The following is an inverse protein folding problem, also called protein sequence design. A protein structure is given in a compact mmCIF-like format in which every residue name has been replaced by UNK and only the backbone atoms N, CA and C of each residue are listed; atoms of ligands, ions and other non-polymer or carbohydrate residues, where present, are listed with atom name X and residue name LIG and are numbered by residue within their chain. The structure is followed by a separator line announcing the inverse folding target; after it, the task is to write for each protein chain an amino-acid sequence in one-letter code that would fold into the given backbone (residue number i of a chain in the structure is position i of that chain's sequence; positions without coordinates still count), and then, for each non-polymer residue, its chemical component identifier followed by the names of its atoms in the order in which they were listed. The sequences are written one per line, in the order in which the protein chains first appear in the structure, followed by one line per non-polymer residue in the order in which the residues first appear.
data_IF_219102658216
#
_entry.id   IF_219102658216
#
_cell.length_a   1.000
_cell.length_b   1.000
_cell.length_c   1.000
_cell.angle_alpha   90.00
_cell.angle_beta   90.00
_cell.angle_gamma   90.00
#
_symmetry.space_group_name_H-M   'P 1'
#
loop_
_entity.id
_entity.type
_entity.pdbx_description
1 polymer ?
#
# COMPACT_ATOMS: atom_id res chain seq x y z
N UNK A 1 3.01 7.93 -23.53
CA UNK A 1 4.21 7.53 -22.93
C UNK A 1 4.05 5.76 -22.38
N UNK A 2 4.81 5.38 -22.71
CA UNK A 2 4.83 3.70 -22.30
C UNK A 2 4.39 3.32 -20.63
N UNK A 3 3.80 1.95 -20.59
CA UNK A 3 3.03 2.01 -19.27
C UNK A 3 4.41 1.33 -18.02
N UNK A 4 4.23 1.76 -17.34
CA UNK A 4 4.99 1.66 -15.95
C UNK A 4 4.40 1.48 -14.71
N UNK A 5 4.68 0.16 -14.11
CA UNK A 5 4.09 -0.01 -12.89
C UNK A 5 5.23 0.41 -11.81
N UNK A 6 4.45 1.10 -10.47
CA UNK A 6 5.18 1.91 -9.59
C UNK A 6 4.52 0.06 -8.50
N UNK A 7 5.51 -0.35 -7.63
CA UNK A 7 4.96 -0.91 -6.55
C UNK A 7 5.44 -0.71 -5.09
N UNK A 8 4.46 -0.46 -4.31
CA UNK A 8 5.08 -0.24 -3.23
C UNK A 8 4.84 -1.73 -2.21
N UNK A 9 5.87 -2.22 -1.77
CA UNK A 9 6.20 -3.10 -0.88
C UNK A 9 5.98 -2.71 0.90
N UNK A 10 5.57 -3.45 1.44
CA UNK A 10 6.18 -3.97 2.53
C UNK A 10 6.97 -5.18 3.08
N UNK A 11 6.87 -5.34 4.60
CA UNK A 11 7.66 -6.54 4.77
C UNK A 11 7.45 -7.99 3.50
N UNK A 12 8.54 -8.48 3.56
CA UNK A 12 8.86 -9.79 3.02
C UNK A 12 8.62 -9.21 1.18
N UNK A 13 8.40 -8.21 0.71
CA UNK A 13 8.14 -8.35 -0.92
C UNK A 13 9.93 -7.64 -1.84
N UNK A 14 10.72 -7.32 -0.42
CA UNK A 14 11.86 -6.54 -0.42
C UNK A 14 12.78 -7.51 -1.65
N UNK A 15 12.76 -8.62 -1.64
CA UNK A 15 13.10 -9.70 -2.50
C UNK A 15 12.70 -10.48 -3.75
N UNK A 16 12.01 -9.75 -4.54
CA UNK A 16 11.36 -10.37 -5.22
C UNK A 16 12.30 -11.03 -6.85
N UNK A 17 12.56 -12.09 -7.05
CA UNK A 17 12.84 -12.75 -7.79
C UNK A 17 12.34 -12.69 -8.67
N UNK A 18 11.19 -11.86 -9.16
CA UNK A 18 10.21 -11.97 -10.19
C UNK A 18 10.67 -11.02 -11.65
N UNK A 19 11.73 -10.48 -11.37
CA UNK A 19 12.50 -9.48 -12.26
C UNK A 19 13.26 -9.76 -13.62
N UNK A 20 12.76 -9.58 -14.80
CA UNK A 20 14.31 -9.86 -15.68
C UNK A 20 14.57 -8.48 -15.56
N UNK A 21 16.46 -8.66 -15.95
CA UNK A 21 16.81 -7.15 -16.11
C UNK A 21 16.72 -6.11 -14.92
N UNK A 22 16.88 -6.81 -13.82
CA UNK A 22 16.95 -6.15 -12.33
C UNK A 22 18.02 -5.03 -12.24
N UNK A 23 17.51 -3.75 -11.96
CA UNK A 23 18.94 -3.18 -11.99
C UNK A 23 18.26 -2.19 -9.97
N UNK A 24 18.89 -1.38 -9.64
CA UNK A 24 18.87 -0.70 -8.25
C UNK A 24 19.34 0.57 -9.07
N UNK A 25 18.37 1.82 -9.11
CA UNK A 25 18.54 3.17 -9.22
C UNK A 25 18.17 4.10 -8.03
N UNK A 26 19.27 4.85 -7.72
CA UNK A 26 19.16 5.65 -6.69
C UNK A 26 18.96 6.79 -7.19
N UNK A 27 17.54 7.74 -6.92
CA UNK A 27 17.09 9.42 -7.14
C UNK A 27 16.48 9.83 -5.77
N UNK A 28 17.49 10.68 -5.46
CA UNK A 28 16.86 11.56 -4.50
C UNK A 28 15.95 12.68 -5.06
N UNK A 29 14.96 13.11 -4.49
CA UNK A 29 13.69 13.98 -5.14
C UNK A 29 14.19 15.38 -4.51
N UNK A 30 13.17 16.08 -5.14
CA UNK A 30 12.85 17.40 -4.51
C UNK A 30 12.28 17.71 -2.80
N UNK A 31 11.83 16.18 -2.51
CA UNK A 31 11.60 15.91 -1.33
C UNK A 31 12.38 15.62 -0.02
N UNK A 32 13.34 15.31 -0.63
CA UNK A 32 14.58 14.38 0.10
C UNK A 32 14.85 12.64 -0.41
N UNK A 33 15.39 12.08 0.46
CA UNK A 33 15.64 10.79 0.14
C UNK A 33 14.49 9.74 0.32
N UNK A 34 14.17 9.02 -0.85
CA UNK A 34 13.22 8.01 -0.74
C UNK A 34 13.57 6.44 0.34
N UNK A 35 12.50 6.37 0.56
CA UNK A 35 13.01 5.12 1.48
C UNK A 35 13.71 3.60 1.18
N UNK A 36 14.31 3.87 -0.03
CA UNK A 36 14.99 2.86 -0.89
C UNK A 36 15.40 3.55 -2.07
N UNK A 37 16.23 2.70 -2.64
CA UNK A 37 16.34 3.10 -4.22
C UNK A 37 15.12 2.27 -4.60
N UNK A 38 14.96 2.54 -6.05
CA UNK A 38 14.25 1.35 -7.10
C UNK A 38 14.80 0.39 -7.21
N UNK A 39 13.97 -0.68 -7.31
CA UNK A 39 14.18 -1.63 -8.16
C UNK A 39 13.77 -1.85 -9.41
N UNK A 40 14.31 -1.32 -10.30
CA UNK A 40 13.47 -1.24 -11.62
C UNK A 40 14.22 -2.74 -12.11
N UNK A 41 12.88 -2.76 -13.33
CA UNK A 41 13.20 -4.38 -13.97
C UNK A 41 11.69 -4.92 -14.20
N UNK A 42 11.60 -5.37 -15.38
CA UNK A 42 10.25 -6.41 -15.86
C UNK A 42 9.32 -7.59 -15.31
N UNK A 43 8.60 -7.15 -15.36
CA UNK A 43 7.97 -8.31 -15.42
C UNK A 43 6.56 -8.76 -16.48
N UNK A 44 6.63 -9.97 -16.60
CA UNK A 44 6.21 -10.48 -18.10
C UNK A 44 6.30 -9.58 -19.19
N UNK A 45 7.77 -8.67 -19.34
CA UNK A 45 7.90 -7.59 -20.38
C UNK A 45 7.60 -6.22 -20.00
N UNK A 46 6.69 -6.24 -19.13
CA UNK A 46 6.39 -4.72 -18.64
C UNK A 46 7.19 -4.40 -17.60
N UNK A 47 7.60 -3.05 -17.72
CA UNK A 47 8.63 -2.07 -17.09
C UNK A 47 7.95 -2.04 -15.88
N UNK A 48 8.54 -2.17 -14.45
CA UNK A 48 8.34 -2.10 -13.16
C UNK A 48 9.26 -1.42 -12.21
N UNK A 49 8.79 -0.88 -11.16
CA UNK A 49 9.32 0.04 -9.93
C UNK A 49 9.08 -0.54 -8.91
N UNK A 50 10.00 -1.07 -8.02
CA UNK A 50 9.86 -1.41 -6.82
C UNK A 50 10.19 -0.60 -5.49
N UNK A 51 9.73 -0.47 -4.64
CA UNK A 51 10.22 0.70 -3.58
C UNK A 51 9.47 -0.12 -2.38
N UNK A 52 10.87 0.01 -1.61
CA UNK A 52 10.67 -0.75 -0.11
C UNK A 52 10.45 0.34 0.84
N UNK A 53 8.68 0.16 1.02
CA UNK A 53 8.28 1.15 2.05
C UNK A 53 9.07 1.86 3.36
N UNK A 54 10.13 0.57 3.99
CA UNK A 54 10.59 0.92 5.06
C UNK A 54 11.67 0.60 5.39
N UNK A 55 12.22 0.65 4.46
CA UNK A 55 13.92 0.31 3.71
C UNK A 55 13.83 -1.20 3.78
N UNK A 56 14.98 -1.60 2.67
CA UNK A 56 14.95 -2.82 2.47
C UNK A 56 15.33 -3.56 3.57
N UNK A 57 15.90 -3.28 4.58
CA UNK A 57 16.15 -4.28 6.35
C UNK A 57 15.12 -3.65 7.15
N UNK A 58 14.16 -2.99 6.51
CA UNK A 58 12.90 -2.30 7.64
C UNK A 58 13.61 -1.67 8.88
N UNK A 59 14.12 -0.48 8.49
CA UNK A 59 14.88 0.13 9.22
C UNK A 59 13.69 1.32 9.43
N UNK A 60 13.29 1.64 8.81
CA UNK A 60 12.42 2.92 8.79
C UNK A 60 11.15 2.79 9.58
N UNK A 61 11.09 3.54 11.09
CA UNK A 61 9.55 3.35 11.29
C UNK A 61 8.66 4.79 10.26
N UNK A 62 7.16 4.15 10.35
CA UNK A 62 6.32 4.01 10.17
C UNK A 62 5.80 5.88 10.14
N UNK A 63 6.29 6.45 10.83
CA UNK A 63 6.31 7.73 11.30
C UNK A 63 7.33 8.28 10.79
N UNK A 64 8.86 7.60 10.45
CA UNK A 64 9.66 8.57 9.96
C UNK A 64 9.92 8.33 8.55
N UNK A 65 9.38 7.38 7.89
CA UNK A 65 8.63 7.28 6.10
C UNK A 65 8.47 8.36 5.52
N UNK A 66 9.17 9.08 4.66
CA UNK A 66 9.18 10.12 3.86
C UNK A 66 8.38 10.00 2.25
N UNK A 67 7.26 9.69 2.71
CA UNK A 67 5.96 9.59 1.53
C UNK A 67 6.29 10.09 0.15
N UNK A 68 6.18 11.53 0.90
CA UNK A 68 6.45 12.39 -0.17
C UNK A 68 7.48 12.15 -1.72
N UNK A 69 8.37 12.21 -1.17
CA UNK A 69 10.24 11.24 -1.77
C UNK A 69 9.13 10.15 -2.34
N UNK A 70 9.16 9.27 -1.66
CA UNK A 70 8.42 8.02 -1.54
C UNK A 70 7.67 7.87 -3.56
N UNK A 71 6.40 8.92 -3.34
CA UNK A 71 5.67 8.72 -4.17
C UNK A 71 6.82 9.60 -5.54
N UNK A 72 7.28 10.72 -5.53
CA UNK A 72 7.84 11.32 -5.88
C UNK A 72 8.74 10.87 -6.92
N UNK A 73 9.44 9.97 -6.51
CA UNK A 73 10.84 8.93 -6.90
C UNK A 73 10.12 8.16 -7.76
N UNK A 74 8.91 7.49 -7.53
CA UNK A 74 7.93 6.94 -8.57
C UNK A 74 7.18 7.60 -9.46
N UNK A 75 7.15 8.54 -9.21
CA UNK A 75 6.54 9.56 -10.44
C UNK A 75 7.92 10.08 -11.26
N UNK A 76 8.76 10.23 -10.76
CA UNK A 76 10.43 10.63 -11.78
C UNK A 76 10.79 9.44 -12.43
N UNK A 77 10.33 8.30 -11.99
CA UNK A 77 10.80 7.00 -12.57
C UNK A 77 9.77 6.83 -13.47
N UNK A 78 8.88 7.53 -14.08
CA UNK A 78 7.81 7.35 -14.96
C UNK A 78 6.47 6.31 -14.68
N UNK A 79 6.63 5.75 -13.40
CA UNK A 79 5.42 5.06 -13.36
C UNK A 79 4.26 5.87 -13.36
N UNK A 80 3.44 4.56 -14.07
CA UNK A 80 1.91 5.41 -14.40
C UNK A 80 0.56 4.54 -13.90
N UNK A 81 0.97 3.82 -12.89
CA UNK A 81 0.07 3.73 -11.97
C UNK A 81 0.74 2.93 -10.72
N UNK A 82 0.04 2.94 -9.57
CA UNK A 82 0.97 2.05 -8.47
C UNK A 82 -0.22 1.07 -8.16
N UNK A 83 0.87 -0.37 -7.45
CA UNK A 83 0.01 -1.64 -6.33
C UNK A 83 0.73 -1.03 -5.39
N UNK A 84 0.18 -1.23 -4.09
CA UNK A 84 0.92 -1.66 -2.71
C UNK A 84 0.03 -2.59 -1.95
N UNK A 85 1.07 -3.05 -1.18
CA UNK A 85 0.59 -3.61 -0.55
C UNK A 85 0.59 -3.85 1.39
N UNK A 86 0.20 -3.86 2.35
CA UNK A 86 -0.04 -3.64 3.49
C UNK A 86 -0.11 -4.84 4.59
N UNK A 87 0.77 -4.90 5.50
CA UNK A 87 -0.05 -5.84 6.77
C UNK A 87 -0.90 -5.23 7.50
N UNK A 88 -2.25 -5.54 7.65
CA UNK A 88 -3.19 -5.29 8.78
C UNK A 88 -3.37 -6.06 10.27
N UNK A 89 -3.59 -5.21 10.97
CA UNK A 89 -4.94 -5.69 12.01
C UNK A 89 -6.58 -5.68 11.46
N UNK A 90 -6.83 -7.09 11.64
CA UNK A 90 -8.48 -6.88 11.55
C UNK A 90 -9.20 -6.67 12.49
N UNK A 91 -10.22 -5.49 11.93
CA UNK A 91 -11.14 -4.76 13.08
C UNK A 91 -12.47 -5.68 12.96
N UNK A 92 -12.55 -6.78 11.91
CA UNK A 92 -13.93 -7.24 11.98
C UNK A 92 -13.42 -8.95 12.23
N UNK A 93 -14.49 -9.95 12.51
CA UNK A 93 -14.67 -11.42 13.06
C UNK A 93 -14.36 -12.13 11.54
N UNK A 94 -14.94 -11.73 10.24
CA UNK A 94 -14.84 -12.24 8.92
C UNK A 94 -13.77 -12.20 8.55
N UNK A 95 -12.72 -11.04 8.69
CA UNK A 95 -11.37 -10.82 7.92
C UNK A 95 -10.36 -11.66 9.05
N UNK A 96 -10.31 -12.69 8.18
CA UNK A 96 -9.29 -13.65 8.93
C UNK A 96 -7.55 -13.42 8.83
N UNK A 97 -7.07 -13.95 9.74
CA UNK A 97 -5.72 -13.86 9.27
C UNK A 97 -5.25 -14.58 8.45
N UNK A 98 -4.73 -14.09 7.12
CA UNK A 98 -3.87 -14.64 5.72
C UNK A 98 -5.44 -14.13 4.91
N UNK A 99 -6.35 -13.83 5.04
CA UNK A 99 -7.07 -13.12 3.94
C UNK A 99 -6.59 -11.88 3.60
N UNK A 100 -7.15 -11.51 2.28
CA UNK A 100 -7.05 -10.28 1.47
C UNK A 100 -8.08 -9.65 1.51
N UNK A 101 -7.61 -7.88 1.33
CA UNK A 101 -8.94 -7.10 1.85
C UNK A 101 -8.42 -5.79 0.78
N UNK A 102 -9.00 -5.82 -0.43
CA UNK A 102 -9.29 -4.85 -1.67
C UNK A 102 -9.24 -3.85 -0.81
N UNK A 103 -8.82 -2.85 -0.66
CA UNK A 103 -8.99 -0.94 -0.38
C UNK A 103 -9.88 -0.48 -0.78
N UNK A 104 -10.59 -0.04 -0.31
CA UNK A 104 -11.62 0.92 -1.35
C UNK A 104 -12.27 2.10 -0.51
N UNK A 105 -11.82 2.21 0.91
CA UNK A 105 -11.74 3.59 1.60
C UNK A 105 -11.01 3.64 2.64
N UNK A 106 -10.34 4.92 2.86
CA UNK A 106 -9.57 4.76 4.19
C UNK A 106 -9.96 5.74 4.79
N UNK A 107 -9.93 5.81 6.47
CA UNK A 107 -9.84 6.93 7.86
C UNK A 107 -8.27 7.51 7.68
N UNK A 108 -7.84 8.76 7.91
CA UNK A 108 -6.79 8.83 8.43
C UNK A 108 -6.59 9.15 9.43
N UNK A 109 -6.09 8.66 10.72
CA UNK A 109 -5.73 8.76 12.46
C UNK A 109 -4.18 8.95 12.25
N UNK A 110 -3.95 9.72 11.38
CA UNK A 110 -2.28 10.52 11.43
C UNK A 110 -2.21 11.48 12.25
N UNK A 111 -1.26 11.92 12.76
CA UNK A 111 -0.85 13.37 13.36
C UNK A 111 0.24 14.23 12.62
N UNK A 112 1.47 13.34 12.52
CA UNK A 112 2.41 14.44 12.06
C UNK A 112 2.63 13.88 10.68
N UNK A 113 1.75 13.05 9.49
CA UNK A 113 2.39 13.01 8.25
C UNK A 113 2.41 14.19 7.15
N UNK A 114 2.94 14.55 6.97
CA UNK A 114 3.02 15.37 5.34
C UNK A 114 2.12 14.91 4.24
N UNK A 115 0.67 14.87 4.04
CA UNK A 115 -0.11 14.36 3.53
C UNK A 115 -0.25 15.11 1.85
N UNK A 116 0.59 16.29 2.05
CA UNK A 116 0.46 16.90 0.47
C UNK A 116 1.69 17.50 -0.29
N UNK A 117 1.74 17.25 -1.16
CA UNK A 117 2.87 17.77 -2.16
C UNK A 117 2.27 19.48 -2.19
N UNK A 118 1.91 20.46 -1.39
CA UNK A 118 1.34 21.54 -1.53
C UNK A 118 1.52 22.42 -0.21
N UNK A 119 2.38 22.40 0.34
CA UNK A 119 3.25 23.26 1.72
C UNK A 119 2.30 24.76 1.48
N UNK A 120 2.50 25.13 0.11
CA UNK A 120 1.54 26.51 0.01
C UNK A 120 0.67 26.24 -1.22
N UNK A 121 -0.21 27.52 -1.49
CA UNK A 121 -0.84 27.52 -2.73
C UNK A 121 -0.40 28.97 -2.93
N UNK A 122 -0.19 28.91 -4.54
CA UNK A 122 0.08 30.64 -5.44
C UNK A 122 -1.51 31.43 -4.93
N UNK A 123 -1.56 32.20 -5.14
CA UNK A 123 -2.71 33.06 -4.82
C UNK A 123 -3.72 32.80 -5.84
N UNK A 124 -5.01 32.59 -5.15
CA UNK A 124 -5.98 32.36 -6.35
C UNK A 124 -6.32 30.91 -6.69
N UNK A 125 -5.03 29.85 -6.95
CA UNK A 125 -5.00 29.00 -7.34
C UNK A 125 -4.57 27.69 -6.37
N UNK A 126 -5.28 27.44 -5.32
CA UNK A 126 -6.06 26.30 -4.34
C UNK A 126 -5.70 25.26 -4.66
N UNK A 127 -4.88 23.85 -4.20
CA UNK A 127 -4.89 22.71 -5.13
C UNK A 127 -5.81 21.85 -4.61
N UNK A 128 -7.03 21.09 -4.37
CA UNK A 128 -7.72 20.27 -3.68
C UNK A 128 -7.82 19.13 -4.38
N UNK A 129 -7.32 17.57 -4.04
CA UNK A 129 -7.63 16.36 -4.63
C UNK A 129 -8.96 15.77 -4.14
N UNK A 130 -9.91 15.22 -4.97
CA UNK A 130 -10.95 14.62 -4.55
C UNK A 130 -10.70 13.50 -3.62
N UNK A 131 -11.56 13.04 -2.39
CA UNK A 131 -11.38 11.72 -1.76
C UNK A 131 -12.13 10.72 -2.21
N UNK A 132 -13.39 11.39 -1.93
CA UNK A 132 -14.91 10.03 -2.80
C UNK A 132 -14.46 8.64 -2.51
N UNK A 133 -13.98 8.69 -4.13
CA UNK A 133 -13.02 7.41 -4.74
C UNK A 133 -11.66 7.40 -4.44
N UNK A 134 -10.68 7.20 -3.12
CA UNK A 134 -9.57 7.51 -3.37
C UNK A 134 -8.84 6.05 -3.71
N UNK A 135 -9.27 5.44 -3.92
CA UNK A 135 -8.54 3.94 -4.97
C UNK A 135 -9.34 4.11 -5.82
N UNK A 136 -8.34 3.68 -7.30
CA UNK A 136 -8.57 3.34 -8.29
C UNK A 136 -9.42 2.42 -8.80
N UNK A 137 -10.59 2.57 -9.49
CA UNK A 137 -11.84 1.30 -8.94
C UNK A 137 -10.99 0.15 -10.29
N UNK A 138 -10.26 0.18 -11.43
CA UNK A 138 -9.62 -0.32 -12.56
C UNK A 138 -8.86 -0.97 -11.98
N UNK A 139 -7.92 -0.98 -11.14
CA UNK A 139 -6.74 -1.11 -10.07
C UNK A 139 -7.41 -2.04 -9.73
N UNK A 140 -8.24 -1.82 -8.73
CA UNK A 140 -9.37 -2.72 -7.53
C UNK A 140 -9.93 -3.56 -8.46
N UNK A 141 -10.14 -3.91 -9.27
CA UNK A 141 -11.32 -4.66 -10.45
C UNK A 141 -9.98 -5.74 -10.63
N UNK A 142 -8.85 -5.46 -11.06
CA UNK A 142 -7.91 -6.24 -11.63
C UNK A 142 -7.13 -7.52 -10.52
N UNK A 143 -6.92 -6.62 -9.60
CA UNK A 143 -6.97 -7.08 -7.75
C UNK A 143 -7.94 -8.28 -7.46
N UNK A 144 -9.43 -7.74 -7.44
CA UNK A 144 -10.41 -8.52 -7.23
C UNK A 144 -10.66 -10.16 -8.02
N UNK A 145 -10.34 -9.57 -9.63
CA UNK A 145 -10.09 -10.71 -10.39
C UNK A 145 -9.17 -11.65 -9.99
N UNK A 146 -8.05 -10.89 -10.05
CA UNK A 146 -6.97 -12.25 -9.63
C UNK A 146 -6.70 -12.65 -8.29
N UNK A 147 -7.38 -12.55 -7.58
CA UNK A 147 -8.03 -13.43 -5.91
C UNK A 147 -9.02 -14.38 -6.71
N UNK A 148 -9.87 -14.19 -7.18
CA UNK A 148 -11.22 -14.90 -7.89
C UNK A 148 -10.34 -15.98 -8.84
N UNK A 149 -9.39 -15.51 -9.44
CA UNK A 149 -8.63 -16.58 -10.05
C UNK A 149 -7.90 -17.55 -9.43
N UNK A 150 -7.17 -17.32 -9.04
CA UNK A 150 -5.79 -18.06 -7.81
C UNK A 150 -7.28 -19.09 -6.66
N UNK A 151 -8.13 -18.48 -6.17
CA UNK A 151 -8.69 -18.85 -5.23
C UNK A 151 -8.41 -18.78 -4.21
N UNK A 152 -8.19 -17.01 -4.12
CA UNK A 152 -6.87 -16.57 -2.73
C UNK A 152 -8.57 -16.20 -1.70
N UNK A 153 -8.74 -16.92 -0.13
CA UNK A 153 -9.56 -16.00 0.13
C UNK A 153 -9.32 -14.83 0.71
N UNK A 154 -10.49 -13.63 -0.07
CA UNK A 154 -10.40 -12.26 0.09
C UNK A 154 -11.78 -11.59 0.38
N UNK A 155 -11.27 -10.53 0.94
CA UNK A 155 -12.41 -9.23 0.53
C UNK A 155 -12.38 -8.36 -0.66
N UNK A 156 -13.41 -8.13 -1.18
CA UNK A 156 -13.65 -7.28 -2.60
C UNK A 156 -13.53 -5.57 -2.43
N UNK A 157 -14.04 -5.62 -0.85
CA UNK A 157 -13.55 -3.76 0.10
C UNK A 157 -13.51 -4.20 1.08
N UNK A 158 -13.03 -3.02 1.82
CA UNK A 158 -12.97 -2.77 3.32
C UNK A 158 -11.96 -1.21 3.39
N UNK A 159 -12.80 -0.94 4.62
CA UNK A 159 -12.45 0.78 4.96
C UNK A 159 -10.85 0.14 5.88
N UNK A 160 -9.67 0.89 5.72
CA UNK A 160 -8.64 0.87 6.26
C UNK A 160 -8.58 1.83 6.99
N UNK A 161 -7.93 1.98 8.39
CA UNK A 161 -8.11 3.17 8.90
C UNK A 161 -6.59 2.86 9.42
N UNK A 162 -5.45 4.61 9.09
CA UNK A 162 -3.92 4.95 9.21
C UNK A 162 -4.04 5.11 10.24
N UNK A 163 -2.93 4.44 11.52
CA UNK A 163 -2.53 5.42 12.66
C UNK A 163 -1.39 5.48 12.57
N UNK A 164 -0.53 6.66 13.08
CA UNK A 164 1.22 7.05 13.44
C UNK A 164 1.38 5.85 13.38
N UNK A 165 1.49 4.74 14.46
CA UNK A 165 3.24 3.76 14.66
C UNK A 165 3.82 4.58 15.07
N UNK A 166 4.91 4.27 15.86
CA UNK A 166 5.05 2.54 15.28
C UNK A 166 4.63 1.92 16.21
N UNK A 167 3.50 2.42 17.52
CA UNK A 167 2.69 1.55 18.44
C UNK A 167 1.39 1.22 17.66
N UNK A 168 1.24 -0.04 18.64
CA UNK A 168 0.19 -0.72 18.21
C UNK A 168 -1.03 0.04 18.68
N UNK A 169 -2.58 0.07 18.52
CA UNK A 169 -3.50 0.71 19.05
C UNK A 169 -3.81 -0.07 20.36
N UNK A 170 -4.96 0.98 21.27
CA UNK A 170 -5.07 0.32 22.88
C UNK A 170 -6.07 -0.16 22.35
N UNK A 171 -6.82 -0.65 23.58
CA UNK A 171 -8.47 -1.52 23.23
C UNK A 171 -9.33 -0.54 23.08
N UNK A 172 -9.22 0.80 23.35
CA UNK A 172 -10.18 1.62 23.65
C UNK A 172 -10.03 2.52 21.88
N UNK A 173 -8.71 2.55 21.29
CA UNK A 173 -8.83 3.09 19.78
C UNK A 173 -9.48 2.50 19.03
N UNK A 174 -9.04 0.73 19.28
CA UNK A 174 -9.54 -0.26 18.29
C UNK A 174 -11.11 -0.70 18.50
N UNK A 175 -11.63 -0.53 18.93
CA UNK A 175 -13.25 -0.45 20.00
C UNK A 175 -13.92 1.19 18.97
N UNK A 176 -13.13 2.28 19.36
CA UNK A 176 -13.45 3.18 18.78
C UNK A 176 -13.22 3.16 16.64
N UNK A 177 -12.19 2.76 16.18
CA UNK A 177 -12.45 2.07 14.73
C UNK A 177 -13.30 1.21 14.39
N UNK A 178 -13.64 0.40 14.91
CA UNK A 178 -14.26 -0.74 14.77
C UNK A 178 -15.75 0.35 14.31
N UNK A 179 -15.91 1.79 15.57
CA UNK A 179 -17.53 1.70 15.87
C UNK A 179 -17.69 2.77 14.56
N UNK A 180 -16.66 3.47 14.25
CA UNK A 180 -16.28 4.28 13.30
C UNK A 180 -16.62 3.72 11.28
N UNK A 181 -16.66 2.37 11.73
CA UNK A 181 -16.68 1.32 10.44
C UNK A 181 -15.40 1.01 9.66
N UNK A 182 -14.23 1.16 10.18
CA UNK A 182 -13.18 0.54 9.99
C UNK A 182 -13.09 -0.82 9.79
N UNK A 183 -12.86 -1.77 8.82
CA UNK A 183 -12.41 -2.88 8.99
C UNK A 183 -11.22 -3.37 8.97
N UNK A 184 -10.14 -2.78 8.78
CA UNK A 184 -9.00 -2.98 8.60
C UNK A 184 -7.69 -1.62 9.50
N UNK A 185 -6.95 -1.94 10.04
CA UNK A 185 -5.83 -0.87 10.36
C UNK A 185 -4.19 -1.23 9.91
N UNK A 186 -3.81 -0.31 9.74
CA UNK A 186 -2.55 -0.28 9.68
C UNK A 186 -1.92 1.22 9.71
N UNK A 187 -0.99 1.53 9.15
CA UNK A 187 0.37 2.46 9.63
C UNK A 187 0.61 3.31 8.38
N UNK A 188 0.37 3.01 7.13
CA UNK A 188 1.10 4.10 5.54
C UNK A 188 -0.03 4.16 4.55
N UNK A 189 -1.15 3.01 4.77
CA UNK A 189 -1.87 3.96 3.40
C UNK A 189 -2.51 4.93 2.76
N UNK A 190 -3.12 5.72 4.04
CA UNK A 190 -3.78 6.94 3.92
C UNK A 190 -2.90 8.43 3.20
N UNK A 191 -1.51 8.02 4.09
CA UNK A 191 -0.77 8.94 3.25
C UNK A 191 -0.17 8.87 2.03
N UNK A 192 0.12 7.58 1.03
CA UNK A 192 0.27 7.04 0.20
C UNK A 192 -0.77 7.50 -0.83
N UNK A 193 -2.30 7.11 -0.73
CA UNK A 193 -3.47 6.67 -1.39
C UNK A 193 -3.48 9.02 -1.75
N UNK A 194 -3.35 9.20 -0.55
CA UNK A 194 -3.53 11.01 -0.43
C UNK A 194 -2.32 11.56 -1.44
N UNK A 195 -1.21 11.27 -1.38
CA UNK A 195 -0.09 11.72 -2.34
C UNK A 195 -0.24 11.06 -3.74
N UNK A 196 -0.81 9.79 -3.77
CA UNK A 196 -0.72 9.28 -5.35
C UNK A 196 -2.14 9.88 -5.53
N UNK A 197 -3.08 10.22 -5.16
CA UNK A 197 -4.26 10.89 -5.85
C UNK A 197 -3.80 12.55 -5.91
N UNK A 198 -2.83 13.43 -5.29
CA UNK A 198 -2.58 14.60 -5.96
C UNK A 198 -1.49 14.56 -6.83
N UNK A 199 -0.67 13.45 -6.78
CA UNK A 199 0.20 13.19 -8.41
C UNK A 199 -0.40 12.52 -9.18
N UNK A 200 -1.99 12.83 -9.43
CA UNK A 200 -2.33 11.57 -10.18
C UNK A 200 -2.12 10.69 -11.11
N UNK A 201 -2.04 10.24 -9.72
CA UNK A 201 -1.51 8.58 -10.29
C UNK A 201 -2.27 7.71 -9.74
N UNK A 202 -3.48 6.76 -10.28
CA UNK A 202 -3.88 5.57 -10.29
C UNK A 202 -3.22 4.77 -8.90
N UNK A 203 -4.17 4.54 -7.84
CA UNK A 203 -3.56 3.74 -6.68
C UNK A 203 -4.58 2.58 -6.58
N UNK A 204 -3.89 1.82 -6.17
CA UNK A 204 -4.60 0.75 -5.39
C UNK A 204 -3.88 -0.37 -4.41
N UNK A 205 -4.72 -0.43 -3.27
CA UNK A 205 -3.65 -1.02 -2.00
C UNK A 205 -4.41 -2.80 -1.63
N UNK A 206 -4.16 -3.60 -1.54
CA UNK A 206 -3.99 -4.84 -1.30
C UNK A 206 -3.25 -5.39 0.38
N UNK A 207 -4.87 -5.24 1.62
CA UNK A 207 -3.83 -5.53 2.68
C UNK A 207 -3.85 -6.80 3.07
N UNK A 208 -3.07 -7.70 4.08
CA UNK A 208 -3.01 -8.94 4.18
C UNK A 208 -3.38 -8.51 5.80
N UNK A 209 -4.37 -9.46 5.93
CA UNK A 209 -4.79 -9.59 7.79
C UNK A 209 -4.00 -10.43 8.10
N UNK A 210 -2.70 -9.72 9.19
CA UNK A 210 -2.18 -10.48 10.23
C UNK A 210 -2.38 -10.95 11.60
N UNK A 211 -3.63 -10.18 11.95
CA UNK A 211 -4.13 -10.20 13.71
C UNK A 211 -5.25 -9.65 13.45
N UNK A 212 -6.00 -9.67 14.64
CA UNK A 212 -7.16 -9.40 14.92
C UNK A 212 -6.64 -7.82 15.78
N UNK A 213 -5.98 -7.55 15.79
CA UNK A 213 -5.72 -5.95 16.90
C UNK A 213 -5.85 -6.09 18.46
N UNK A 214 -6.22 -5.46 18.60
CA UNK A 214 -6.56 -5.48 20.47
C UNK A 214 -7.99 -5.71 20.69
N UNK A 215 -9.07 -5.64 20.10
CA UNK A 215 -10.45 -5.42 20.14
C UNK A 215 -10.27 -6.96 21.11
N UNK A 216 -10.01 -8.12 20.30
CA UNK A 216 -10.21 -9.63 20.26
C UNK A 216 -9.67 -9.94 21.82
N UNK A 217 -10.45 -10.00 22.71
CA UNK A 217 -10.06 -10.13 24.27
C UNK A 217 -9.52 -11.73 24.07
N UNK A 218 -9.79 -12.76 23.38
CA UNK A 218 -9.66 -14.02 23.92
C UNK A 218 -8.44 -14.54 22.83
N UNK A 219 -7.81 -13.24 22.06
CA UNK A 219 -6.14 -13.87 21.49
C UNK A 219 -5.19 -12.98 22.46
N UNK A 220 -4.22 -13.17 21.76
CA UNK A 220 -2.66 -13.15 22.53
C UNK A 220 -2.86 -11.43 22.29
N UNK A 221 -1.93 -10.37 22.70
CA UNK A 221 -1.64 -9.27 22.42
C UNK A 221 -0.85 -9.61 20.97
N UNK A 222 -1.15 -8.40 20.06
CA UNK A 222 -0.56 -8.00 18.67
C UNK A 222 1.16 -7.92 18.84
N UNK A 223 1.92 -9.07 18.59
CA UNK A 223 3.08 -8.71 18.39
C UNK A 223 3.74 -8.31 17.04
N UNK A 224 5.10 -7.85 16.91
CA UNK A 224 6.15 -7.84 15.35
C UNK A 224 6.11 -8.91 14.74
N UNK A 225 6.28 -9.71 16.01
CA UNK A 225 7.05 -11.74 15.22
C UNK A 225 6.24 -12.03 15.14
N UNK A 226 4.49 -12.32 15.38
CA UNK A 226 3.48 -12.62 14.87
C UNK A 226 3.57 -12.36 13.86
N UNK A 227 2.78 -11.15 13.62
CA UNK A 227 2.69 -10.46 12.42
C UNK A 227 3.10 -10.49 10.91
N UNK A 228 4.55 -10.62 11.11
CA UNK A 228 5.99 -11.30 10.30
C UNK A 228 5.98 -12.52 10.02
N UNK A 229 5.46 -13.69 11.23
CA UNK A 229 4.99 -14.48 10.77
C UNK A 229 3.89 -14.48 9.50
N UNK A 230 2.80 -14.61 9.90
CA UNK A 230 1.51 -14.56 9.20
C UNK A 230 1.99 -13.62 8.07
N UNK A 231 2.58 -12.59 7.90
CA UNK A 231 2.96 -12.04 6.50
C UNK A 231 3.77 -13.19 5.79
N UNK A 232 4.87 -13.53 6.38
CA UNK A 232 5.78 -14.32 5.54
C UNK A 232 5.19 -15.31 5.08
N UNK A 233 4.31 -16.79 5.86
CA UNK A 233 3.60 -17.28 5.24
C UNK A 233 2.31 -17.85 3.83
N UNK A 234 2.32 -16.25 3.90
CA UNK A 234 1.02 -15.44 2.93
C UNK A 234 1.44 -14.73 1.74
N UNK A 235 3.12 -14.61 1.82
CA UNK A 235 3.67 -13.44 1.45
C UNK A 235 3.59 -14.20 -0.31
N UNK A 236 3.87 -15.53 -0.66
CA UNK A 236 3.41 -15.77 -1.79
C UNK A 236 2.12 -15.25 -2.68
N UNK A 237 1.13 -15.28 -1.93
CA UNK A 237 -0.12 -14.80 -2.46
C UNK A 237 -0.43 -13.82 -2.86
N UNK A 238 0.44 -12.71 -2.17
CA UNK A 238 0.36 -11.66 -2.27
C UNK A 238 1.52 -11.01 -3.89
N UNK A 239 2.38 -12.26 -4.16
CA UNK A 239 3.18 -11.73 -4.89
C UNK A 239 2.87 -12.50 -6.35
N UNK A 240 2.01 -13.40 -6.21
CA UNK A 240 1.57 -14.05 -7.03
C UNK A 240 0.61 -13.28 -7.93
N UNK A 241 -0.55 -12.56 -7.02
CA UNK A 241 -1.11 -11.04 -6.88
C UNK A 241 -0.17 -10.06 -8.07
N UNK A 242 0.18 -9.61 -7.07
CA UNK A 242 0.97 -8.47 -7.87
C UNK A 242 1.78 -8.64 -9.20
N UNK A 243 2.60 -10.07 -9.57
CA UNK A 243 2.94 -10.40 -10.83
C UNK A 243 1.75 -10.53 -11.88
N UNK A 244 0.75 -11.27 -11.45
CA UNK A 244 0.09 -11.74 -12.04
C UNK A 244 -1.37 -9.93 -12.98
N UNK A 245 -1.39 -9.04 -11.82
CA UNK A 245 -2.12 -7.81 -11.97
C UNK A 245 -1.07 -6.70 -12.69
N UNK A 246 0.36 -7.09 -12.80
CA UNK A 246 1.21 -6.46 -13.62
C UNK A 246 0.69 -6.24 -15.34
N UNK A 247 0.68 -7.69 -16.01
CA UNK A 247 0.22 -7.64 -17.48
C UNK A 247 -1.20 -7.37 -17.89
N UNK A 248 -2.44 -7.66 -16.46
CA UNK A 248 -3.65 -6.56 -16.76
C UNK A 248 -3.97 -5.60 -16.95
N UNK A 249 -3.16 -4.84 -16.02
CA UNK A 249 -2.92 -3.68 -15.98
C UNK A 249 -2.68 -2.85 -17.55
N UNK A 250 -1.30 -3.11 -17.84
CA UNK A 250 -0.46 -2.92 -19.09
C UNK A 250 -1.72 -2.98 -20.48
N UNK A 251 -2.76 -4.32 -20.23
CA UNK A 251 -3.68 -4.66 -21.21
C UNK A 251 -4.99 -3.93 -20.85
N UNK A 252 -5.61 -3.39 -20.04
CA UNK A 252 -6.37 -2.80 -19.70
C UNK A 252 -5.97 -0.90 -20.28
N UNK A 253 -4.69 -0.99 -19.64
CA UNK A 253 -4.43 0.58 -20.16
C UNK A 253 -4.61 0.66 -21.66
N UNK A 254 -3.62 -0.12 -22.28
CA UNK A 254 -3.87 -0.29 -24.13
C UNK A 254 -5.44 -0.49 -24.64
N UNK A 255 -6.42 -0.29 -23.90
CA UNK A 255 -8.06 -0.42 -24.14
C UNK A 255 -8.76 1.27 -24.18
N UNK A 256 -7.81 2.08 -23.68
CA UNK A 256 -8.03 3.40 -23.07
C UNK A 256 -7.18 4.41 -24.20
#
# INVERSE_FOLDING_TARGET
MGIKIGIIGGSGLDNLNIFTNARDTFTGTVWGEPSSPLREGEIAGIPVAVLARHGRSHTIAPSSVNYRANLQALKDAGCTHILATTATGSLREEIRRGDLVILDQFIDFTKQRKMTFHDYFKPGQPVHAPMAEPFDATLRQILIDGCRKNDFPFHPTGTVVTIEGPRFSTKAESRMFRMWGADVINMSVSTETALANEAGIPYAAVAMSTDYDCWKEDEAPVSWEEVSLVFKQNAEKVTTLLVESVPAIAQEAALK
#
